data_IF_764692095369
#
_entry.id   IF_764692095369
#
_cell.length_a   1.000
_cell.length_b   1.000
_cell.length_c   1.000
_cell.angle_alpha   90.00
_cell.angle_beta   90.00
_cell.angle_gamma   90.00
#
_symmetry.space_group_name_H-M   'P 1'
#
loop_
_entity.id
_entity.type
_entity.pdbx_description
1 polymer ?
#
# COMPACT_ATOMS: atom_id res chain seq x y z
N UNK A 1 31.00 25.29 19.93
CA UNK A 1 30.72 24.13 20.30
C UNK A 1 28.87 23.85 19.89
N UNK A 2 28.46 25.02 19.43
CA UNK A 2 26.68 24.94 19.55
C UNK A 2 26.26 24.91 17.85
N UNK A 3 27.05 24.56 17.31
CA UNK A 3 26.56 24.71 16.00
C UNK A 3 27.10 22.95 15.65
N UNK A 4 27.40 21.87 15.85
CA UNK A 4 27.85 21.01 15.89
C UNK A 4 26.46 19.97 16.38
N UNK A 5 25.49 20.70 16.76
CA UNK A 5 24.39 19.78 17.37
C UNK A 5 23.10 20.53 16.22
N UNK A 6 23.44 21.08 15.65
CA UNK A 6 22.38 21.55 14.19
C UNK A 6 22.38 20.30 12.96
N UNK A 7 23.70 20.12 13.09
CA UNK A 7 24.47 19.69 11.95
C UNK A 7 23.47 17.98 11.96
N UNK A 8 23.94 17.41 13.57
CA UNK A 8 23.07 16.10 13.09
C UNK A 8 22.06 15.66 13.84
N UNK A 9 21.13 16.99 14.07
CA UNK A 9 19.53 16.27 13.35
C UNK A 9 19.18 16.82 12.24
N UNK A 10 19.97 17.91 11.44
CA UNK A 10 19.78 17.86 10.02
C UNK A 10 20.02 16.60 9.25
N UNK A 11 20.91 15.82 9.48
CA UNK A 11 21.31 14.84 8.75
C UNK A 11 20.59 13.73 9.04
N UNK A 12 20.00 13.30 10.40
CA UNK A 12 19.15 12.40 10.46
C UNK A 12 17.74 12.70 9.99
N UNK A 13 17.07 13.49 9.65
CA UNK A 13 15.88 13.73 8.79
C UNK A 13 15.91 13.57 7.26
N UNK A 14 16.98 13.35 7.00
CA UNK A 14 17.57 12.90 5.26
C UNK A 14 17.75 11.27 5.24
N UNK A 15 17.37 10.49 6.08
CA UNK A 15 17.64 9.26 5.86
C UNK A 15 16.20 8.21 6.04
N UNK A 16 15.15 8.50 6.92
CA UNK A 16 14.00 8.60 6.99
C UNK A 16 12.63 8.49 6.21
N UNK A 17 13.06 8.80 4.72
CA UNK A 17 11.82 8.53 3.55
C UNK A 17 11.37 7.64 2.81
N UNK A 18 12.56 6.64 2.60
CA UNK A 18 12.68 5.13 2.13
C UNK A 18 11.76 4.11 2.63
N UNK A 19 10.64 4.49 3.34
CA UNK A 19 10.01 3.01 4.37
C UNK A 19 8.65 2.87 4.02
N UNK A 20 8.00 3.73 2.94
CA UNK A 20 6.56 3.94 2.98
C UNK A 20 5.92 2.47 1.74
N UNK A 21 4.68 1.92 1.99
CA UNK A 21 3.95 1.34 1.10
C UNK A 21 4.03 1.83 -0.20
N UNK A 22 3.64 3.02 -0.18
CA UNK A 22 3.62 4.23 -1.29
C UNK A 22 3.80 5.19 -0.70
N UNK A 23 3.82 6.38 -1.46
CA UNK A 23 3.94 8.03 -1.05
C UNK A 23 2.55 8.51 0.19
N UNK A 24 3.06 9.04 0.79
CA UNK A 24 2.01 9.50 1.73
C UNK A 24 0.44 10.06 0.96
N UNK A 25 0.51 10.61 -0.07
CA UNK A 25 -0.19 11.01 -1.04
C UNK A 25 -1.49 10.29 -1.80
N UNK A 26 -0.90 8.88 -1.91
CA UNK A 26 -0.95 7.95 -2.75
C UNK A 26 -1.66 6.76 -1.22
N UNK A 27 -1.32 6.40 -0.10
CA UNK A 27 -1.62 5.96 1.07
C UNK A 27 -3.33 6.98 1.55
N UNK A 28 -2.55 8.11 1.72
CA UNK A 28 -4.17 9.21 1.55
C UNK A 28 -5.46 9.10 0.60
N UNK A 29 -4.83 8.95 -0.64
CA UNK A 29 -6.01 8.75 -1.36
C UNK A 29 -6.48 7.00 -1.23
N UNK A 30 -5.70 5.69 -0.99
CA UNK A 30 -6.84 4.85 -1.12
C UNK A 30 -7.58 4.78 0.54
N UNK A 31 -7.06 5.29 1.69
CA UNK A 31 -8.23 5.85 2.47
C UNK A 31 -9.01 6.67 2.43
N UNK A 32 -9.13 7.32 1.85
CA UNK A 32 -10.13 8.62 1.30
C UNK A 32 -11.41 7.60 0.35
N UNK A 33 -10.65 6.94 -0.68
CA UNK A 33 -11.73 6.04 -1.58
C UNK A 33 -11.86 4.64 -0.70
N UNK A 34 -11.17 4.05 0.31
CA UNK A 34 -12.02 3.34 0.77
C UNK A 34 -13.29 4.07 1.67
N UNK A 35 -13.06 5.61 2.59
CA UNK A 35 -14.29 5.93 3.03
C UNK A 35 -15.16 6.06 1.87
N UNK A 36 -15.09 6.59 1.28
CA UNK A 36 -16.29 7.05 -0.29
C UNK A 36 -17.22 5.72 0.00
N UNK A 37 -16.90 4.28 0.19
CA UNK A 37 -17.39 3.11 0.01
C UNK A 37 -17.63 2.45 1.61
N UNK A 38 -17.86 3.06 2.60
CA UNK A 38 -18.35 2.96 3.85
C UNK A 38 -19.87 3.20 3.94
N UNK A 39 -20.65 2.34 4.92
CA UNK A 39 -21.47 2.56 5.30
C UNK A 39 -21.87 3.73 6.03
N UNK A 40 -22.94 4.40 6.20
CA UNK A 40 -23.51 5.59 7.33
C UNK A 40 -23.09 5.15 8.58
N UNK A 41 -23.09 3.73 9.05
CA UNK A 41 -23.00 3.08 10.57
C UNK A 41 -21.55 3.12 10.78
N UNK A 42 -20.62 2.38 10.05
CA UNK A 42 -19.30 2.35 9.51
C UNK A 42 -18.61 3.63 10.06
N UNK A 43 -18.85 4.99 9.07
CA UNK A 43 -18.15 6.02 9.32
C UNK A 43 -18.53 6.38 10.38
N UNK A 44 -19.44 5.77 11.41
CA UNK A 44 -19.75 6.82 12.59
C UNK A 44 -19.20 6.11 13.63
N UNK A 45 -19.02 4.29 13.49
CA UNK A 45 -18.21 3.71 14.19
C UNK A 45 -16.74 4.20 13.89
N UNK A 46 -16.28 4.00 12.96
CA UNK A 46 -14.84 4.74 12.67
C UNK A 46 -14.52 6.04 13.50
N UNK A 47 -15.45 6.96 13.30
CA UNK A 47 -15.49 8.48 14.00
C UNK A 47 -15.64 8.14 15.62
N UNK A 48 -16.37 7.41 15.79
CA UNK A 48 -16.25 7.30 17.13
C UNK A 48 -15.12 6.66 17.51
N UNK A 49 -14.28 5.92 17.13
CA UNK A 49 -13.19 5.04 17.73
C UNK A 49 -11.52 6.27 17.53
N UNK A 50 -11.20 6.34 16.61
CA UNK A 50 -10.54 7.52 15.77
C UNK A 50 -10.68 9.20 16.66
N UNK A 51 -12.22 9.33 17.08
CA UNK A 51 -12.34 11.03 17.12
C UNK A 51 -11.76 11.65 16.22
N UNK A 52 -12.25 11.17 14.59
CA UNK A 52 -12.06 11.87 13.22
C UNK A 52 -12.78 11.26 12.18
N UNK A 53 -12.64 11.67 10.75
CA UNK A 53 -13.11 10.76 10.04
C UNK A 53 -11.89 10.14 9.42
N UNK A 54 -12.55 8.63 8.88
CA UNK A 54 -11.24 7.45 8.71
C UNK A 54 -9.94 8.65 7.73
N UNK A 55 -10.51 9.44 6.48
CA UNK A 55 -9.97 10.46 5.58
C UNK A 55 -8.77 11.08 6.71
N UNK A 56 -8.84 11.47 7.80
CA UNK A 56 -7.60 12.08 8.48
C UNK A 56 -6.79 11.51 9.60
N UNK A 57 -6.74 10.00 9.25
CA UNK A 57 -6.04 9.14 9.90
C UNK A 57 -4.43 9.33 9.32
N UNK A 58 -3.57 9.86 9.96
CA UNK A 58 -2.03 9.52 9.52
C UNK A 58 -1.87 7.80 9.28
N UNK A 59 -1.00 7.60 7.97
CA UNK A 59 -0.64 6.04 8.21
C UNK A 59 0.48 6.09 9.83
N UNK A 60 0.51 5.21 10.40
CA UNK A 60 1.57 4.67 11.79
C UNK A 60 2.73 3.73 11.54
N UNK A 61 2.96 2.97 10.60
CA UNK A 61 3.39 2.23 10.65
C UNK A 61 3.97 2.43 9.08
N UNK A 62 4.35 3.31 8.38
CA UNK A 62 5.74 3.82 7.37
C UNK A 62 5.87 2.96 6.29
N UNK A 63 4.89 1.80 6.45
CA UNK A 63 4.44 0.90 5.18
C UNK A 63 6.03 -0.32 5.13
N UNK A 64 6.10 -0.79 6.50
CA UNK A 64 7.37 -1.64 7.24
C UNK A 64 7.48 -3.14 6.50
N UNK A 65 5.84 -3.47 7.25
CA UNK A 65 5.67 -4.61 7.37
C UNK A 65 5.34 -5.68 5.93
N UNK A 66 6.04 -6.47 6.05
CA UNK A 66 6.31 -7.32 4.67
C UNK A 66 5.01 -8.74 4.87
N UNK A 67 4.60 -9.11 3.42
CA UNK A 67 4.28 -10.77 3.72
C UNK A 67 5.20 -11.62 2.89
N UNK A 68 5.16 -12.60 3.81
CA UNK A 68 6.21 -13.55 3.25
C UNK A 68 4.84 -14.78 2.36
N UNK A 69 5.25 -15.36 1.34
CA UNK A 69 4.49 -16.51 0.66
C UNK A 69 5.62 -17.52 0.24
N UNK A 70 5.00 -18.90 -0.02
CA UNK A 70 6.28 -20.17 -0.08
C UNK A 70 6.31 -19.62 -1.86
N UNK A 71 7.42 -20.66 -2.49
CA UNK A 71 7.48 -20.64 -3.69
C UNK A 71 6.25 -20.63 -4.98
N UNK A 72 5.15 -21.67 -4.05
CA UNK A 72 3.96 -21.29 -4.87
C UNK A 72 3.19 -20.05 -4.59
N UNK A 73 3.75 -18.97 -4.17
CA UNK A 73 2.63 -17.49 -3.72
C UNK A 73 1.99 -18.11 -3.24
N UNK A 74 1.40 -18.44 -2.13
CA UNK A 74 0.45 -19.38 -1.06
C UNK A 74 0.97 -18.43 0.54
N UNK A 75 0.58 -18.08 0.74
CA UNK A 75 0.36 -17.25 2.13
C UNK A 75 0.08 -18.34 3.24
N UNK A 76 1.32 -18.63 3.74
CA UNK A 76 1.21 -19.97 4.69
C UNK A 76 1.89 -19.43 6.08
N UNK A 77 2.50 -18.06 6.18
CA UNK A 77 3.21 -17.79 7.06
C UNK A 77 2.58 -17.82 8.73
N UNK A 78 3.23 -17.90 9.65
CA UNK A 78 2.86 -17.70 11.14
C UNK A 78 3.50 -16.38 11.78
N UNK A 79 4.34 -16.00 11.33
CA UNK A 79 5.19 -14.88 11.72
C UNK A 79 4.63 -13.70 12.02
N UNK A 80 4.37 -13.07 13.46
CA UNK A 80 3.62 -12.39 13.96
C UNK A 80 3.96 -11.08 13.52
N UNK A 81 5.13 -10.87 13.02
CA UNK A 81 5.77 -9.63 12.60
C UNK A 81 5.06 -9.33 10.56
N UNK A 82 4.43 -10.62 10.21
CA UNK A 82 3.91 -10.96 8.81
C UNK A 82 2.98 -9.77 8.87
N UNK A 83 2.44 -8.93 7.49
CA UNK A 83 1.19 -8.03 7.76
C UNK A 83 0.14 -8.67 7.74
N UNK A 84 0.44 -10.03 7.01
CA UNK A 84 -1.12 -10.75 7.14
C UNK A 84 -1.18 -11.43 8.29
N UNK A 85 -0.44 -11.98 8.69
CA UNK A 85 -0.86 -12.19 10.51
C UNK A 85 -1.19 -10.85 11.40
N UNK A 86 -0.75 -10.00 11.11
CA UNK A 86 -0.95 -8.88 12.21
C UNK A 86 -2.52 -8.60 11.45
N UNK A 87 -2.94 -8.47 10.31
CA UNK A 87 -4.12 -7.65 10.20
C UNK A 87 -5.08 -9.20 10.24
N UNK A 88 -4.99 -10.27 10.26
CA UNK A 88 -5.63 -10.97 11.15
C UNK A 88 -6.03 -11.08 12.56
N UNK A 89 -4.94 -10.42 13.48
CA UNK A 89 -5.28 -10.64 14.59
C UNK A 89 -6.05 -8.96 14.87
N UNK A 90 -5.67 -8.07 14.20
CA UNK A 90 -6.34 -6.91 14.47
C UNK A 90 -7.89 -7.08 14.09
N UNK A 91 -8.72 -7.88 12.83
CA UNK A 91 -9.74 -8.02 12.59
C UNK A 91 -10.51 -8.96 13.77
N UNK A 92 -9.76 -10.06 14.32
CA UNK A 92 -10.59 -10.47 15.43
C UNK A 92 -10.51 -9.98 16.86
N UNK A 93 -9.49 -8.55 16.94
CA UNK A 93 -9.45 -7.67 17.71
C UNK A 93 -10.76 -6.72 17.52
N UNK A 94 -11.03 -6.62 16.53
CA UNK A 94 -12.31 -5.56 16.08
C UNK A 94 -13.18 -6.20 16.02
N UNK A 95 -13.50 -7.76 15.75
CA UNK A 95 -14.89 -8.59 15.78
C UNK A 95 -15.41 -8.62 17.55
N UNK A 96 -14.24 -8.61 18.64
CA UNK A 96 -14.05 -9.08 20.14
C UNK A 96 -15.29 -8.18 20.26
N UNK A 97 -16.01 -8.56 21.48
CA UNK A 97 -17.06 -8.12 22.34
C UNK A 97 -16.26 -7.74 23.51
N UNK A 98 -15.45 -8.42 23.56
CA UNK A 98 -14.41 -8.00 25.20
C UNK A 98 -13.55 -7.03 24.87
N UNK A 99 -12.95 -6.68 23.28
CA UNK A 99 -11.72 -5.79 23.87
C UNK A 99 -12.51 -4.17 23.58
N UNK A 100 -11.54 -3.42 24.48
CA UNK A 100 -12.14 -1.95 25.05
C UNK A 100 -11.60 -1.30 23.85
N UNK A 101 -11.71 -0.05 23.76
CA UNK A 101 -12.34 1.18 23.02
C UNK A 101 -10.54 1.29 22.75
N UNK A 102 -9.78 1.15 23.56
CA UNK A 102 -8.15 1.34 22.94
C UNK A 102 -7.75 0.48 22.17
N UNK A 103 -8.33 -0.74 22.54
CA UNK A 103 -7.73 -1.99 21.83
C UNK A 103 -8.17 -2.11 20.69
N UNK A 104 -9.29 -1.86 20.32
CA UNK A 104 -10.04 -1.71 19.07
C UNK A 104 -9.40 -0.55 18.15
N UNK A 105 -9.30 0.99 18.68
CA UNK A 105 -9.08 1.52 17.97
C UNK A 105 -7.51 1.35 17.62
N UNK A 106 -6.38 0.66 18.20
CA UNK A 106 -5.03 0.14 17.79
C UNK A 106 -5.12 -0.53 16.64
N UNK A 107 -6.11 -1.38 16.64
CA UNK A 107 -6.72 -2.90 15.86
C UNK A 107 -6.99 -1.83 14.36
N UNK A 108 -7.77 -1.04 14.77
CA UNK A 108 -8.55 -0.32 13.30
C UNK A 108 -7.26 0.25 12.47
N UNK A 109 -6.51 1.02 13.42
CA UNK A 109 -5.00 1.58 12.84
C UNK A 109 -4.33 0.56 12.59
N UNK A 110 -3.59 -0.45 12.63
CA UNK A 110 -3.33 -1.75 12.08
C UNK A 110 -3.75 -2.53 10.70
N UNK A 111 -5.30 -2.48 11.28
CA UNK A 111 -6.05 -3.52 9.74
C UNK A 111 -5.55 -1.82 8.87
N UNK A 112 -5.76 -0.83 8.67
CA UNK A 112 -5.67 0.36 8.33
C UNK A 112 -4.59 0.18 7.24
N UNK A 113 -3.38 -0.25 8.26
CA UNK A 113 -1.83 -0.01 7.25
C UNK A 113 -1.66 -1.30 7.21
N UNK A 114 -1.55 -2.59 7.41
CA UNK A 114 -1.62 -3.83 6.43
C UNK A 114 -2.30 -3.95 5.90
N UNK A 115 -3.38 -3.37 5.63
CA UNK A 115 -4.11 -3.48 4.23
C UNK A 115 -3.53 -2.88 3.11
N UNK A 116 -3.61 -1.49 3.56
CA UNK A 116 -2.45 -1.16 2.42
C UNK A 116 -0.78 -1.65 2.01
N UNK A 117 -0.51 -2.30 3.19
CA UNK A 117 0.92 -2.91 3.23
C UNK A 117 0.75 -4.48 2.32
N UNK A 118 -0.16 -5.53 2.45
CA UNK A 118 -0.62 -6.31 1.87
C UNK A 118 -0.60 -6.27 0.20
N UNK A 119 -0.87 -5.14 -0.48
CA UNK A 119 -1.45 -4.72 -1.67
C UNK A 119 -0.28 -3.88 -2.14
N UNK A 120 0.50 -3.57 -1.35
CA UNK A 120 2.13 -3.19 -2.03
C UNK A 120 2.66 -3.78 -2.66
N UNK A 121 3.03 -4.43 -4.15
CA UNK A 121 3.98 -5.07 -4.37
C UNK A 121 5.41 -5.26 -4.15
N UNK A 122 5.74 -4.43 -3.54
CA UNK A 122 7.31 -4.10 -2.80
C UNK A 122 7.28 -4.61 -1.56
N UNK A 123 5.99 -5.04 -0.89
CA UNK A 123 6.42 -5.67 0.26
C UNK A 123 5.86 -7.13 0.12
N UNK A 124 5.79 -7.74 -0.81
CA UNK A 124 5.61 -9.02 -1.29
C UNK A 124 6.93 -9.83 -1.41
N UNK A 125 7.13 -10.97 -0.90
CA UNK A 125 8.52 -11.48 -0.32
C UNK A 125 8.12 -12.71 -0.64
N UNK A 126 8.51 -13.23 -1.93
CA UNK A 126 8.13 -14.39 -2.30
C UNK A 126 9.54 -15.35 -2.21
N UNK A 127 9.33 -16.17 -1.31
CA UNK A 127 10.99 -17.25 -1.24
C UNK A 127 12.49 -16.18 -1.53
N UNK A 128 13.76 -16.42 -1.95
CA UNK A 128 14.78 -15.45 -2.03
C UNK A 128 14.70 -14.94 -2.69
N UNK A 129 14.11 -14.80 -4.02
CA UNK A 129 13.75 -13.84 -4.98
C UNK A 129 13.62 -12.34 -4.70
N UNK A 130 12.37 -11.77 -3.80
CA UNK A 130 12.21 -10.63 -3.56
C UNK A 130 12.85 -10.17 -2.42
N UNK A 131 13.65 -11.21 -1.88
CA UNK A 131 14.65 -10.89 -0.46
C UNK A 131 15.39 -9.44 -0.72
N UNK A 132 16.12 -9.54 -1.81
CA UNK A 132 16.93 -8.90 -2.43
C UNK A 132 16.23 -7.55 -3.53
N UNK A 133 16.03 -6.25 -2.58
CA UNK A 133 15.73 -5.36 -3.67
C UNK A 133 17.40 -5.06 -4.73
N UNK A 134 16.47 -5.30 -6.00
CA UNK A 134 17.65 -5.62 -6.82
C UNK A 134 17.70 -4.55 -7.88
N UNK A 135 18.64 -3.25 -8.38
CA UNK A 135 19.05 -2.71 -9.15
C UNK A 135 17.87 -2.73 -10.17
N UNK A 136 17.42 -1.98 -11.32
CA UNK A 136 16.90 -1.39 -12.36
C UNK A 136 16.83 -0.19 -12.92
N UNK A 137 17.39 0.30 -13.81
CA UNK A 137 17.67 1.12 -14.87
C UNK A 137 15.67 1.60 -15.39
N UNK A 138 15.25 2.76 -15.02
CA UNK A 138 14.36 3.69 -15.75
C UNK A 138 15.02 4.66 -16.12
N UNK A 139 13.84 4.75 -17.88
CA UNK A 139 14.50 5.57 -18.62
C UNK A 139 13.27 7.03 -17.73
N UNK A 140 13.75 7.72 -17.65
CA UNK A 140 12.97 9.07 -16.81
C UNK A 140 12.11 9.21 -17.63
N UNK A 141 11.63 8.63 -18.53
CA UNK A 141 10.26 9.27 -19.51
C UNK A 141 9.06 8.72 -18.58
N UNK A 142 9.41 8.27 -17.12
CA UNK A 142 8.09 8.08 -16.30
C UNK A 142 7.30 9.62 -16.01
N UNK A 143 7.93 10.69 -16.44
CA UNK A 143 7.98 12.09 -16.25
C UNK A 143 6.91 12.45 -17.37
N UNK A 144 5.49 12.39 -17.46
CA UNK A 144 4.48 12.95 -18.68
C UNK A 144 5.08 14.60 -18.55
N UNK A 145 5.98 14.65 -19.46
CA UNK A 145 6.45 16.09 -20.01
C UNK A 145 8.15 16.02 -20.43
N UNK A 146 7.50 16.36 -21.99
CA UNK A 146 8.60 16.47 -23.15
C UNK A 146 10.05 16.40 -23.03
N UNK A 147 10.91 16.17 -22.07
CA UNK A 147 12.12 15.75 -21.50
C UNK A 147 12.14 14.44 -21.99
N UNK A 148 13.67 13.82 -22.62
CA UNK A 148 14.65 12.79 -22.56
C UNK A 148 15.74 13.09 -21.19
N UNK A 149 15.42 12.36 -20.24
CA UNK A 149 16.28 11.92 -19.24
C UNK A 149 16.87 11.02 -19.54
N UNK A 150 18.34 11.19 -19.13
CA UNK A 150 19.74 9.94 -18.75
C UNK A 150 18.84 8.73 -18.23
N UNK A 151 19.56 7.31 -18.48
CA UNK A 151 19.19 6.22 -17.58
C UNK A 151 19.45 6.70 -15.94
N UNK A 152 18.08 6.64 -15.29
CA UNK A 152 18.05 6.43 -13.85
C UNK A 152 18.41 5.65 -13.18
N UNK A 153 19.20 5.36 -12.22
CA UNK A 153 19.40 3.90 -11.24
C UNK A 153 18.30 4.16 -10.47
N UNK A 154 17.47 2.90 -10.54
CA UNK A 154 16.35 2.83 -9.64
C UNK A 154 16.03 1.38 -8.96
N UNK A 155 15.45 0.82 -8.04
CA UNK A 155 15.32 -0.31 -7.65
C UNK A 155 14.27 -0.94 -7.32
N UNK A 156 13.77 -2.07 -7.21
CA UNK A 156 12.31 -2.70 -7.41
C UNK A 156 11.41 -2.00 -5.98
N UNK A 157 11.83 -2.08 -4.70
CA UNK A 157 11.03 -1.08 -3.86
C UNK A 157 10.58 0.21 -4.31
N UNK A 158 11.67 1.22 -4.79
CA UNK A 158 11.62 2.43 -5.25
C UNK A 158 10.67 2.53 -6.81
N UNK A 159 10.16 1.83 -7.39
CA UNK A 159 9.34 1.60 -8.60
C UNK A 159 8.04 2.18 -8.20
N UNK A 160 7.61 1.19 -6.69
CA UNK A 160 6.05 1.13 -6.49
C UNK A 160 6.29 2.30 -5.21
N UNK A 161 7.38 2.96 -4.83
CA UNK A 161 6.77 3.90 -3.62
C UNK A 161 7.07 5.05 -3.84
N UNK A 162 7.69 5.20 -5.29
CA UNK A 162 8.12 6.97 -5.37
C UNK A 162 8.15 7.07 -6.97
N UNK A 163 8.28 6.21 -8.07
CA UNK A 163 8.65 6.61 -9.15
C UNK A 163 7.42 6.32 -10.13
N UNK A 164 6.56 5.49 -10.07
CA UNK A 164 4.90 5.34 -10.11
C UNK A 164 4.56 6.66 -9.68
N UNK A 165 4.45 7.24 -8.31
CA UNK A 165 3.82 8.67 -7.91
C UNK A 165 4.57 9.91 -8.74
N UNK A 166 5.74 9.62 -8.88
CA UNK A 166 6.67 10.91 -9.71
C UNK A 166 6.19 10.81 -11.24
N UNK A 167 5.44 9.25 -11.96
CA UNK A 167 5.12 9.72 -13.08
C UNK A 167 3.55 10.13 -13.35
N UNK A 168 2.53 10.32 -12.32
CA UNK A 168 1.41 10.60 -12.22
C UNK A 168 1.69 12.07 -11.97
N UNK A 169 2.85 12.88 -12.02
CA UNK A 169 3.23 14.30 -11.51
C UNK A 169 2.90 14.82 -10.29
N UNK A 170 3.34 13.76 -9.68
CA UNK A 170 3.02 13.68 -8.04
C UNK A 170 1.50 14.46 -7.58
N UNK A 171 0.61 13.93 -8.40
CA UNK A 171 -1.05 14.23 -7.63
C UNK A 171 -1.15 13.94 -6.59
N UNK A 172 -1.87 15.23 -6.06
CA UNK A 172 -2.56 14.93 -4.70
C UNK A 172 -3.55 13.86 -4.49
N UNK A 173 -3.55 13.49 -3.47
CA UNK A 173 -4.99 12.18 -3.09
C UNK A 173 -6.24 12.79 -3.80
N UNK A 174 -6.96 13.67 -3.96
CA UNK A 174 -7.66 14.38 -4.67
C UNK A 174 -7.54 13.97 -6.40
N UNK A 175 -6.69 14.29 -6.11
CA UNK A 175 -6.38 14.00 -8.09
C UNK A 175 -6.58 12.56 -8.40
N UNK A 176 -5.83 11.45 -7.60
CA UNK A 176 -6.20 9.86 -7.48
C UNK A 176 -7.40 10.05 -7.55
N UNK A 177 -8.59 10.54 -6.44
CA UNK A 177 -9.76 10.11 -6.11
C UNK A 177 -10.41 10.30 -7.27
N UNK A 178 -9.96 11.31 -7.63
CA UNK A 178 -10.91 11.68 -9.34
C UNK A 178 -10.63 10.63 -10.58
N UNK A 179 -9.70 10.23 -10.42
CA UNK A 179 -9.14 9.16 -11.52
C UNK A 179 -9.89 7.79 -11.57
N UNK A 180 -9.86 7.73 -10.49
CA UNK A 180 -10.18 6.47 -9.64
C UNK A 180 -11.54 6.33 -9.32
N UNK A 181 -12.56 7.37 -9.59
CA UNK A 181 -13.87 7.19 -9.22
C UNK A 181 -14.43 6.95 -11.01
N UNK A 182 -13.55 7.18 -12.09
CA UNK A 182 -13.90 7.16 -13.45
C UNK A 182 -13.59 5.89 -13.76
N UNK A 183 -12.28 5.08 -13.02
CA UNK A 183 -11.63 3.99 -13.44
C UNK A 183 -12.30 2.66 -12.85
N UNK A 184 -12.24 3.02 -11.75
CA UNK A 184 -13.42 1.50 -11.10
C UNK A 184 -15.02 1.35 -11.02
N UNK A 185 -15.77 2.64 -11.97
CA UNK A 185 -16.94 2.59 -12.15
C UNK A 185 -17.94 1.48 -11.77
N UNK A 186 -18.71 1.29 -10.90
CA UNK A 186 -19.23 -0.35 -10.74
C UNK A 186 -18.51 -1.62 -10.24
N UNK A 187 -17.74 -1.65 -10.00
CA UNK A 187 -16.69 -2.43 -9.18
C UNK A 187 -16.96 -2.76 -7.67
N UNK A 188 -17.60 -1.53 -6.93
CA UNK A 188 -17.87 -1.46 -5.58
C UNK A 188 -18.64 -2.77 -5.00
N UNK A 189 -19.53 -3.03 -6.20
CA UNK A 189 -20.78 -4.36 -5.83
C UNK A 189 -19.94 -5.96 -6.31
N UNK A 190 -19.03 -5.81 -6.43
CA UNK A 190 -18.47 -6.98 -6.55
C UNK A 190 -17.05 -7.75 -5.82
N UNK A 191 -16.43 -6.14 -5.13
CA UNK A 191 -15.92 -6.36 -3.61
C UNK A 191 -16.75 -6.29 -2.60
N UNK A 192 -17.94 -5.56 -2.36
CA UNK A 192 -18.82 -6.04 -1.17
C UNK A 192 -19.30 -7.84 -1.20
N UNK A 193 -19.30 -8.18 -2.39
CA UNK A 193 -19.83 -9.65 -2.07
C UNK A 193 -18.89 -10.35 -1.58
N UNK A 194 -17.09 -10.05 -1.67
CA UNK A 194 -16.34 -11.05 -1.58
C UNK A 194 -16.03 -11.22 0.01
N UNK A 195 -15.51 -12.21 0.46
CA UNK A 195 -15.17 -12.16 2.03
C UNK A 195 -14.22 -11.64 2.36
N UNK A 196 -13.63 -11.04 3.56
CA UNK A 196 -12.46 -10.63 3.70
C UNK A 196 -11.47 -11.79 3.98
N UNK A 197 -10.70 -11.68 3.42
CA UNK A 197 -9.80 -13.27 3.15
C UNK A 197 -8.12 -12.77 3.21
N UNK A 198 -7.51 -11.92 4.09
CA UNK A 198 -6.12 -11.23 4.29
C UNK A 198 -5.13 -12.42 3.58
N UNK A 199 -5.07 -12.98 3.72
CA UNK A 199 -4.39 -14.42 2.71
C UNK A 199 -4.60 -14.61 1.23
N UNK A 200 -5.83 -14.67 0.90
CA UNK A 200 -6.18 -14.26 -0.55
C UNK A 200 -5.62 -12.90 -0.86
N UNK A 201 -5.99 -11.85 -0.22
CA UNK A 201 -5.32 -10.96 -0.70
C UNK A 201 -4.17 -10.75 -1.32
N UNK A 202 -3.15 -10.92 -0.11
CA UNK A 202 -1.41 -11.43 -0.64
C UNK A 202 -1.38 -12.44 -1.45
N UNK A 203 -1.72 -13.22 -1.67
CA UNK A 203 -1.69 -14.62 -3.25
C UNK A 203 -1.97 -13.31 -4.28
N UNK A 204 -3.55 -12.82 -4.54
CA UNK A 204 -3.45 -11.83 -5.04
C UNK A 204 -2.54 -10.62 -5.37
N UNK A 205 -1.81 -9.98 -4.75
CA UNK A 205 -1.01 -9.54 -5.02
C UNK A 205 0.97 -10.12 -5.37
N UNK A 206 0.76 -11.58 -4.57
CA UNK A 206 1.88 -12.30 -5.03
C UNK A 206 1.98 -12.58 -6.89
N UNK A 207 0.73 -12.86 -6.96
CA UNK A 207 0.77 -13.23 -8.70
C UNK A 207 0.78 -12.05 -9.27
N UNK A 208 0.23 -10.88 -8.89
CA UNK A 208 1.13 -9.09 -9.50
C UNK A 208 2.45 -9.13 -9.99
N UNK A 209 2.89 -9.46 -8.74
CA UNK A 209 4.39 -9.30 -8.51
C UNK A 209 5.31 -10.18 -9.16
N UNK A 210 5.02 -11.24 -9.18
CA UNK A 210 5.42 -12.52 -10.38
C UNK A 210 5.24 -11.93 -11.77
N UNK A 211 4.03 -11.28 -12.04
CA UNK A 211 3.90 -10.94 -13.34
C UNK A 211 4.95 -9.70 -13.82
N UNK A 212 4.88 -9.31 -12.74
CA UNK A 212 5.96 -7.83 -12.58
C UNK A 212 7.46 -8.63 -13.01
N UNK A 213 7.80 -8.82 -11.90
CA UNK A 213 8.86 -9.55 -11.79
C UNK A 213 9.72 -10.30 -13.26
N UNK A 214 8.36 -10.95 -13.58
CA UNK A 214 8.83 -11.49 -15.40
C UNK A 214 9.25 -10.82 -16.57
N UNK A 215 9.28 -9.77 -16.15
CA UNK A 215 9.57 -8.76 -17.16
C UNK A 215 10.58 -7.65 -16.52
N UNK A 216 11.01 -7.82 -15.25
CA UNK A 216 11.93 -6.63 -14.35
C UNK A 216 13.22 -8.11 -13.56
N UNK A 217 14.25 -8.04 -14.75
CA UNK A 217 15.56 -8.60 -14.18
C UNK A 217 16.37 -8.05 -14.02
N UNK A 218 17.26 -7.89 -12.30
CA UNK A 218 18.18 -7.41 -12.28
C UNK A 218 19.20 -6.38 -13.45
N UNK A 219 19.60 -5.45 -13.30
CA UNK A 219 20.25 -4.66 -14.13
C UNK A 219 19.51 -4.25 -15.14
N UNK A 220 18.19 -4.49 -15.61
CA UNK A 220 16.90 -4.80 -16.78
C UNK A 220 16.97 -2.91 -17.13
N UNK A 221 16.80 -2.38 -18.26
CA UNK A 221 15.94 -1.17 -18.62
C UNK A 221 14.87 -1.42 -18.61
N UNK A 222 13.96 -0.98 -17.90
CA UNK A 222 12.56 -0.55 -17.85
C UNK A 222 12.49 0.32 -19.21
N UNK A 223 11.62 -0.12 -20.47
CA UNK A 223 10.97 0.95 -21.22
C UNK A 223 9.38 1.18 -21.17
N UNK A 224 9.50 2.24 -21.73
CA UNK A 224 7.74 2.85 -21.81
C UNK A 224 6.71 1.97 -21.83
N UNK A 225 7.08 0.94 -22.75
CA UNK A 225 5.66 0.09 -22.91
C UNK A 225 5.63 -0.85 -20.98
N UNK A 226 6.54 -1.24 -21.12
CA UNK A 226 6.83 -2.18 -19.46
C UNK A 226 6.28 -0.72 -18.35
N UNK A 227 6.83 0.41 -18.71
CA UNK A 227 6.47 1.19 -17.29
C UNK A 227 4.81 1.62 -17.08
N UNK A 228 4.25 1.75 -18.45
CA UNK A 228 2.49 1.40 -18.48
C UNK A 228 2.46 0.33 -18.06
N UNK A 229 2.34 -0.79 -18.26
CA UNK A 229 2.33 -2.09 -17.78
C UNK A 229 1.96 -2.12 -16.30
N UNK A 230 3.60 -2.04 -15.88
CA UNK A 230 4.07 -1.68 -14.32
C UNK A 230 2.72 -0.60 -13.46
N UNK A 231 2.41 0.48 -13.75
CA UNK A 231 1.17 1.19 -14.11
C UNK A 231 0.31 0.56 -13.65
N UNK A 232 -0.43 -0.31 -14.47
CA UNK A 232 -1.63 -0.82 -14.97
C UNK A 232 -1.92 -1.57 -13.65
N UNK A 233 -0.59 -2.56 -13.18
CA UNK A 233 -0.69 -3.26 -11.72
C UNK A 233 -0.83 -2.71 -10.67
N UNK A 234 0.43 -1.53 -10.51
CA UNK A 234 -0.02 -0.55 -9.57
C UNK A 234 -1.31 -0.18 -9.44
N UNK A 235 -2.14 0.49 -9.81
CA UNK A 235 -3.62 1.23 -10.34
C UNK A 235 -4.29 -0.01 -9.69
N UNK A 236 -4.56 -1.26 -10.24
CA UNK A 236 -5.07 -2.42 -9.17
C UNK A 236 -4.66 -2.78 -8.28
N UNK A 237 -3.79 -2.57 -7.48
CA UNK A 237 -3.46 -2.83 -6.06
C UNK A 237 -4.11 -1.76 -5.44
N UNK A 238 -3.96 -0.82 -5.63
CA UNK A 238 -4.83 0.54 -4.90
C UNK A 238 -5.57 0.34 -4.79
N UNK A 239 -7.18 -0.13 -5.99
CA UNK A 239 -8.11 -0.46 -6.19
C UNK A 239 -8.42 -1.38 -5.05
N UNK A 240 -7.88 -2.53 -5.29
CA UNK A 240 -8.03 -3.61 -4.50
C UNK A 240 -7.70 -3.26 -3.05
N UNK A 241 -6.49 -2.29 -2.85
CA UNK A 241 -6.61 -2.18 -1.05
C UNK A 241 -7.51 -1.05 -0.80
N UNK A 242 -8.18 -0.05 -1.50
CA UNK A 242 -9.06 0.66 -0.80
C UNK A 242 -10.65 -0.18 -0.79
N UNK A 243 -10.73 -1.25 -1.96
CA UNK A 243 -12.00 -1.53 -1.66
C UNK A 243 -12.23 -2.68 -0.90
N UNK A 244 -10.91 -3.47 -0.42
CA UNK A 244 -11.14 -4.18 0.88
C UNK A 244 -11.14 -3.88 2.00
N UNK A 245 -10.27 -2.58 1.75
CA UNK A 245 -10.10 -1.88 3.28
C UNK A 245 -11.62 -1.78 3.78
N UNK A 246 -12.41 -0.67 3.07
CA UNK A 246 -13.89 -0.63 3.09
C UNK A 246 -14.45 -1.87 3.18
N UNK A 247 -14.00 -2.83 2.43
CA UNK A 247 -15.20 -3.89 2.95
C UNK A 247 -15.07 -4.92 4.41
N UNK A 248 -13.88 -4.68 4.45
CA UNK A 248 -13.30 -5.09 6.04
C UNK A 248 -13.91 -4.32 7.30
N UNK A 249 -13.66 -3.12 6.73
CA UNK A 249 -14.41 -1.96 7.99
C UNK A 249 -15.92 -2.20 8.14
N UNK A 250 -16.91 -2.39 6.94
CA UNK A 250 -17.83 -2.57 6.75
C UNK A 250 -18.79 -3.90 7.38
N UNK A 251 -17.57 -4.96 7.27
CA UNK A 251 -18.03 -6.13 8.45
C UNK A 251 -18.05 -6.05 9.19
N UNK A 252 -16.83 -5.54 10.22
CA UNK A 252 -15.85 -5.85 11.61
C UNK A 252 -16.69 -4.75 12.10
N UNK A 253 -16.78 -3.56 11.65
CA UNK A 253 -17.34 -2.33 12.40
C UNK A 253 -19.16 -2.11 12.34
N UNK A 254 -19.89 -2.99 12.68
CA UNK A 254 -21.23 -3.44 12.57
C UNK A 254 -22.22 -2.95 13.81
#
# INVERSE_FOLDING_TARGET
MKSLRYIAVALFALVATDAMAWTSEVNRAVVMFAEEHLSKRTKSGVEQLLGAPLSSVGFVNEGKSKTRLDESGKSVTTDEKDAVVLLEKAIATLESESATAEERKSALLTAIDMTVDIHCLANILIDKHLEKNFAIFCHNSMQIGFRYYAKKKTNWQRVWHKEYHTSHGAFSAEMYLYDWRIATKGMAKAYKAEPVAPRKWAEQSAKRAFVALGTLQPNAVVENAEVARLEYLNDASLYDASFHLANLLNKTLK
#
